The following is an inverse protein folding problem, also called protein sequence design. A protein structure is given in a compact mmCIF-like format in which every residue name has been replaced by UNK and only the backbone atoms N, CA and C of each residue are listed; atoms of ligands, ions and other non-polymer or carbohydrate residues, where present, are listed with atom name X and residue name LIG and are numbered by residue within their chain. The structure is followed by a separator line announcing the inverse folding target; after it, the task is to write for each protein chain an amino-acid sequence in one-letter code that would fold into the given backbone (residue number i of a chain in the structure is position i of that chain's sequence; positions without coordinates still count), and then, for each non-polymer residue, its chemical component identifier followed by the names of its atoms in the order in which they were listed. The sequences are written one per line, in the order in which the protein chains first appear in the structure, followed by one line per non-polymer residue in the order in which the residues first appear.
data_IF_370862905021
#
_entry.id   IF_370862905021
#
_cell.length_a   1.000
_cell.length_b   1.000
_cell.length_c   1.000
_cell.angle_alpha   90.00
_cell.angle_beta   90.00
_cell.angle_gamma   90.00
#
_symmetry.space_group_name_H-M   'P 1'
#
loop_
_entity.id
_entity.type
_entity.pdbx_description
1 polymer ?
#
# COMPACT_ATOMS: atom_id res chain seq x y z
N UNK A 1 -6.94 22.55 -7.36
CA UNK A 1 -8.14 23.67 -7.20
C UNK A 1 -9.47 22.88 -7.65
N UNK A 2 -9.83 22.00 -6.18
CA UNK A 2 -11.25 20.81 -6.52
C UNK A 2 -11.41 20.41 -5.06
N UNK A 3 -11.14 21.05 -4.41
CA UNK A 3 -11.44 20.45 -2.82
C UNK A 3 -11.90 21.35 -2.05
N UNK A 4 -12.27 22.15 -2.34
CA UNK A 4 -13.13 23.47 -1.55
C UNK A 4 -14.64 23.68 -2.04
N UNK A 5 -15.77 22.89 -1.30
CA UNK A 5 -17.02 23.63 -0.95
C UNK A 5 -18.33 22.80 -0.62
N UNK A 6 -18.18 21.25 -0.90
CA UNK A 6 -19.77 21.17 -1.03
C UNK A 6 -20.54 19.72 0.06
N UNK A 7 -19.33 20.06 1.45
CA UNK A 7 -20.31 18.82 2.42
C UNK A 7 -20.90 19.72 3.81
N UNK A 8 -21.13 20.56 3.77
CA UNK A 8 -21.64 21.95 4.55
C UNK A 8 -23.37 21.94 4.78
N UNK A 9 -23.73 20.68 5.11
CA UNK A 9 -25.30 20.52 5.27
C UNK A 9 -25.80 19.43 5.84
N UNK A 10 -26.13 19.72 7.14
CA UNK A 10 -27.08 19.19 8.12
C UNK A 10 -27.07 17.61 8.73
N UNK A 11 -26.62 17.37 9.60
CA UNK A 11 -27.33 16.76 10.87
C UNK A 11 -27.30 16.86 12.37
N UNK A 12 -27.99 17.43 13.22
CA UNK A 12 -27.90 17.81 14.69
C UNK A 12 -27.49 18.02 15.59
N UNK A 13 -27.71 19.29 15.86
CA UNK A 13 -27.15 20.26 16.87
C UNK A 13 -27.26 19.73 18.73
N UNK A 14 -28.25 18.96 18.52
CA UNK A 14 -28.58 18.46 19.81
C UNK A 14 -27.46 17.07 20.86
N UNK A 15 -26.61 16.53 20.01
CA UNK A 15 -26.04 15.06 20.58
C UNK A 15 -24.50 15.94 20.68
N UNK A 16 -24.10 17.17 19.96
CA UNK A 16 -22.49 17.63 20.53
C UNK A 16 -22.46 18.03 22.25
N UNK A 17 -23.25 18.93 22.30
CA UNK A 17 -23.64 19.58 23.78
C UNK A 17 -23.16 18.82 25.06
N UNK A 18 -24.00 17.67 24.87
CA UNK A 18 -23.56 16.68 26.17
C UNK A 18 -22.30 15.88 26.42
N UNK A 19 -21.39 15.98 25.62
CA UNK A 19 -19.91 15.41 25.70
C UNK A 19 -19.09 16.05 26.67
N UNK A 20 -19.18 17.17 26.03
CA UNK A 20 -18.05 18.31 26.71
C UNK A 20 -18.19 18.61 28.05
N UNK A 21 -19.36 18.11 28.36
CA UNK A 21 -18.99 18.59 30.37
C UNK A 21 -18.62 17.67 31.39
N UNK A 22 -18.49 16.49 30.73
CA UNK A 22 -17.60 15.39 31.31
C UNK A 22 -16.04 15.37 30.62
N UNK A 23 -14.61 16.08 31.40
CA UNK A 23 -13.58 16.00 31.13
C UNK A 23 -12.77 14.88 30.39
N UNK A 24 -13.32 13.84 30.14
CA UNK A 24 -13.00 12.73 29.21
C UNK A 24 -13.13 12.79 27.89
N UNK A 25 -12.21 14.53 27.54
CA UNK A 25 -11.95 14.22 26.23
C UNK A 25 -11.40 13.20 25.00
N UNK A 26 -10.17 12.82 25.55
CA UNK A 26 -9.19 11.73 25.18
C UNK A 26 -9.69 10.43 24.61
N UNK A 27 -11.02 9.80 25.77
CA UNK A 27 -11.23 8.72 25.82
C UNK A 27 -13.03 8.52 24.68
N UNK A 28 -13.69 9.74 24.75
CA UNK A 28 -14.41 9.92 23.72
C UNK A 28 -14.27 10.42 21.96
N UNK A 29 -12.55 10.56 22.17
CA UNK A 29 -11.87 10.90 21.10
C UNK A 29 -11.44 9.66 20.72
N UNK A 30 -11.51 8.79 21.13
CA UNK A 30 -10.75 7.03 20.46
C UNK A 30 -12.40 6.26 19.69
N UNK A 31 -13.71 6.76 20.67
CA UNK A 31 -14.70 6.44 20.72
C UNK A 31 -15.77 6.73 19.26
N UNK A 32 -15.16 6.49 18.12
CA UNK A 32 -15.64 6.97 16.84
C UNK A 32 -17.14 6.27 16.35
N UNK A 33 -18.01 6.02 17.56
CA UNK A 33 -19.44 5.95 16.83
C UNK A 33 -20.05 6.57 16.01
N UNK A 34 -19.98 7.89 15.84
CA UNK A 34 -20.49 8.73 14.40
C UNK A 34 -19.44 9.17 13.35
N UNK A 35 -19.74 8.58 12.07
CA UNK A 35 -19.16 8.47 11.02
C UNK A 35 -18.75 10.52 10.54
N UNK A 36 -19.83 11.23 11.09
CA UNK A 36 -19.60 13.01 10.62
C UNK A 36 -18.75 13.57 11.79
N UNK A 37 -18.65 13.51 12.61
CA UNK A 37 -17.93 13.62 14.09
C UNK A 37 -15.94 13.19 13.48
N UNK A 38 -15.74 11.85 12.51
CA UNK A 38 -14.52 11.53 12.36
C UNK A 38 -14.01 12.31 10.87
N UNK A 39 -15.32 12.32 10.29
CA UNK A 39 -14.73 13.28 8.93
C UNK A 39 -14.21 14.91 8.94
N UNK A 40 -15.36 15.55 10.43
CA UNK A 40 -15.02 16.53 10.04
C UNK A 40 -13.78 16.87 10.85
N UNK A 41 -13.33 15.91 12.21
CA UNK A 41 -11.54 16.01 12.66
C UNK A 41 -10.76 15.27 11.81
N UNK A 42 -11.26 14.46 10.95
CA UNK A 42 -9.85 14.10 9.00
C UNK A 42 -9.94 14.97 8.86
N UNK A 43 -10.79 16.55 8.08
CA UNK A 43 -10.68 17.05 7.31
C UNK A 43 -10.24 18.30 7.81
N UNK A 44 -10.64 18.57 9.13
CA UNK A 44 -9.89 19.74 9.78
C UNK A 44 -8.00 19.49 10.03
N UNK A 45 -7.89 18.06 10.31
CA UNK A 45 -6.64 17.94 10.35
C UNK A 45 -5.89 17.52 9.17
N UNK A 46 -6.45 16.78 7.91
CA UNK A 46 -6.12 17.03 6.83
C UNK A 46 -5.66 18.58 6.46
N UNK A 47 -6.70 19.45 6.04
CA UNK A 47 -6.64 21.19 6.08
C UNK A 47 -5.23 21.62 6.60
N UNK A 48 -5.41 21.62 7.63
CA UNK A 48 -4.23 21.78 9.32
C UNK A 48 -2.30 21.44 8.07
N UNK A 49 -2.42 20.40 7.52
CA UNK A 49 -1.00 19.39 6.97
C UNK A 49 -0.87 19.98 5.71
N UNK A 50 -1.94 20.58 5.15
CA UNK A 50 -2.04 20.37 3.70
C UNK A 50 -1.47 22.10 3.48
N UNK A 51 -2.04 23.25 4.51
CA UNK A 51 -1.91 24.76 4.44
C UNK A 51 -0.72 24.75 5.35
N UNK A 52 0.23 23.93 5.89
CA UNK A 52 1.46 23.73 6.72
C UNK A 52 2.32 23.47 5.00
N UNK A 53 2.30 22.30 4.48
CA UNK A 53 2.76 21.66 3.64
C UNK A 53 2.67 23.13 2.21
N UNK A 54 2.01 23.83 1.82
CA UNK A 54 1.62 24.96 0.99
C UNK A 54 2.74 25.94 1.31
N UNK A 55 2.97 26.14 2.41
CA UNK A 55 3.89 26.94 3.45
C UNK A 55 5.51 26.88 2.99
N UNK A 56 5.44 25.43 3.02
CA UNK A 56 6.73 24.97 3.31
C UNK A 56 7.14 24.33 1.88
N UNK A 57 6.54 24.22 0.78
CA UNK A 57 7.29 24.09 -0.64
C UNK A 57 7.66 25.22 -1.36
N UNK A 58 8.27 26.12 -0.51
CA UNK A 58 9.08 27.27 -1.05
C UNK A 58 10.60 26.69 -0.68
N UNK A 59 10.72 25.88 0.32
CA UNK A 59 11.90 25.30 0.59
C UNK A 59 12.24 23.61 -0.70
N UNK A 60 13.48 24.33 -1.22
CA UNK A 60 13.62 23.00 -2.13
C UNK A 60 13.72 21.23 -1.53
N UNK A 61 14.68 21.76 0.28
CA UNK A 61 14.89 20.12 0.69
C UNK A 61 13.66 20.32 1.18
N UNK A 62 12.74 20.58 1.37
CA UNK A 62 10.89 19.40 2.26
C UNK A 62 10.32 19.38 1.03
N UNK A 63 10.77 19.59 -0.36
CA UNK A 63 10.16 19.40 -1.06
C UNK A 63 10.83 17.42 -1.67
N UNK A 64 12.00 17.93 -1.77
CA UNK A 64 13.11 16.54 -1.97
C UNK A 64 12.67 15.43 -0.52
N UNK A 65 12.47 15.71 0.69
CA UNK A 65 12.27 14.87 1.66
C UNK A 65 10.92 14.03 1.76
N UNK A 66 10.20 15.01 1.05
CA UNK A 66 8.63 14.43 0.86
C UNK A 66 8.56 13.45 0.11
N UNK A 67 9.27 13.56 -0.93
CA UNK A 67 9.45 12.61 -2.29
C UNK A 67 10.12 11.35 -1.82
N UNK A 68 11.32 11.42 -1.07
CA UNK A 68 11.75 10.39 -0.14
C UNK A 68 10.74 9.77 0.43
N UNK A 69 9.95 10.22 1.31
CA UNK A 69 9.43 9.51 2.38
C UNK A 69 8.13 8.32 1.84
N UNK A 70 7.42 9.32 0.68
CA UNK A 70 6.47 9.28 -0.34
C UNK A 70 6.67 7.70 -0.72
N UNK A 71 8.19 7.50 -1.60
CA UNK A 71 8.98 6.11 -2.22
C UNK A 71 9.17 5.44 -1.48
N UNK A 72 10.06 5.75 -0.12
CA UNK A 72 9.52 4.51 1.14
C UNK A 72 8.37 3.84 1.32
N UNK A 73 7.52 4.60 1.28
CA UNK A 73 6.09 3.92 1.78
C UNK A 73 5.73 3.03 1.10
N UNK A 74 5.68 3.48 -0.19
CA UNK A 74 5.25 2.84 -1.57
C UNK A 74 6.54 1.15 -1.43
N UNK A 75 7.55 2.11 -1.37
CA UNK A 75 8.47 0.05 -1.43
C UNK A 75 8.12 -0.60 -0.10
N UNK A 76 7.32 0.10 1.24
CA UNK A 76 7.54 -0.72 2.54
C UNK A 76 6.28 -1.74 2.06
N UNK A 77 5.06 -1.29 1.22
CA UNK A 77 4.00 -2.23 0.91
C UNK A 77 4.64 -3.27 0.57
N UNK A 78 5.84 -3.78 -0.28
CA UNK A 78 6.26 -4.92 -0.61
C UNK A 78 6.77 -5.65 0.31
N UNK A 79 7.60 -4.99 1.46
CA UNK A 79 8.36 -5.50 2.05
C UNK A 79 7.23 -6.26 3.41
N UNK A 80 5.91 -6.35 4.02
CA UNK A 80 5.43 -7.34 4.46
C UNK A 80 4.88 -8.28 3.50
N UNK A 81 4.61 -8.13 2.39
CA UNK A 81 4.50 -9.22 1.65
C UNK A 81 5.43 -10.37 1.29
N UNK A 82 7.07 -9.56 0.97
CA UNK A 82 8.04 -10.40 1.29
C UNK A 82 8.44 -11.16 2.61
N UNK A 83 7.76 -10.94 3.75
CA UNK A 83 7.98 -11.39 5.16
C UNK A 83 7.68 -12.35 5.15
N UNK A 84 6.14 -12.31 4.52
CA UNK A 84 4.93 -13.02 5.11
C UNK A 84 5.26 -14.57 4.10
N UNK A 85 6.07 -14.45 2.80
CA UNK A 85 6.22 -14.92 2.42
C UNK A 85 6.77 -15.86 2.71
N UNK A 86 8.18 -15.14 3.12
CA UNK A 86 9.54 -16.17 3.58
C UNK A 86 8.69 -17.06 4.81
N UNK A 87 7.96 -16.51 5.59
CA UNK A 87 7.65 -17.42 7.08
C UNK A 87 6.84 -18.66 6.39
N UNK A 88 6.11 -18.53 5.90
CA UNK A 88 5.78 -19.37 5.15
C UNK A 88 5.70 -20.61 4.03
N UNK A 89 7.05 -20.17 3.53
CA UNK A 89 7.79 -20.79 2.27
C UNK A 89 6.84 -21.46 2.14
N UNK A 90 5.94 -21.28 0.98
CA UNK A 90 4.75 -21.36 0.51
C UNK A 90 3.70 -19.88 -0.48
N UNK A 91 3.54 -20.13 -1.77
CA UNK A 91 3.19 -19.35 -1.95
C UNK A 91 1.99 -19.09 -2.94
N UNK A 92 0.93 -20.45 -2.00
CA UNK A 92 -0.48 -20.39 -2.04
C UNK A 92 -1.29 -19.42 -1.86
N UNK A 93 -1.80 -18.72 -2.87
CA UNK A 93 -2.46 -17.62 -2.82
C UNK A 93 -2.03 -16.54 -3.38
N UNK A 94 -0.84 -15.87 -3.75
CA UNK A 94 -0.25 -15.23 -4.65
C UNK A 94 -0.10 -15.19 -6.32
N UNK A 95 -0.44 -14.25 -6.70
CA UNK A 95 -0.80 -14.16 -8.11
C UNK A 95 0.40 -13.56 -9.03
N UNK A 96 1.14 -14.43 -9.63
CA UNK A 96 2.30 -13.90 -10.53
C UNK A 96 2.33 -12.72 -11.44
N UNK A 97 0.55 -12.62 -11.87
CA UNK A 97 0.73 -11.81 -13.44
C UNK A 97 0.11 -10.20 -12.25
N UNK A 98 0.12 -10.45 -11.12
CA UNK A 98 -0.01 -9.17 -10.10
C UNK A 98 1.55 -8.54 -10.25
N UNK A 99 2.18 -9.78 -9.53
CA UNK A 99 3.09 -8.87 -9.47
C UNK A 99 4.21 -8.53 -10.22
N UNK A 100 3.73 -9.17 -11.75
CA UNK A 100 4.77 -8.54 -13.00
C UNK A 100 3.86 -7.53 -13.15
N UNK A 101 2.84 -7.41 -13.13
CA UNK A 101 2.09 -5.45 -12.83
C UNK A 101 2.85 -4.83 -12.38
N UNK A 102 2.79 -4.92 -10.98
CA UNK A 102 3.83 -4.28 -10.12
C UNK A 102 5.08 -3.88 -10.76
N UNK A 103 5.81 -4.58 -10.82
CA UNK A 103 7.69 -4.30 -11.25
C UNK A 103 7.37 -3.89 -13.03
N UNK A 104 6.33 -3.72 -13.83
CA UNK A 104 5.88 -3.12 -15.07
C UNK A 104 5.80 -1.42 -14.76
N UNK A 105 4.87 -1.45 -13.57
CA UNK A 105 4.75 0.00 -13.12
C UNK A 105 5.82 1.00 -12.61
N UNK A 106 6.41 0.14 -11.94
CA UNK A 106 7.93 0.41 -11.31
C UNK A 106 8.95 0.75 -12.62
N UNK A 107 8.80 -0.22 -13.46
CA UNK A 107 9.96 0.12 -14.55
C UNK A 107 9.11 1.52 -15.55
N UNK A 108 7.91 1.37 -15.50
CA UNK A 108 7.21 2.78 -16.73
C UNK A 108 7.47 3.74 -15.95
N UNK A 109 7.68 3.56 -14.64
CA UNK A 109 8.11 5.02 -13.53
C UNK A 109 9.12 5.52 -13.71
N UNK A 110 10.11 4.39 -13.59
CA UNK A 110 11.56 4.34 -13.71
C UNK A 110 11.86 5.09 -14.97
N UNK A 111 11.24 4.63 -16.50
CA UNK A 111 11.52 5.07 -17.81
C UNK A 111 11.25 6.69 -17.42
N UNK A 112 9.95 6.90 -17.26
CA UNK A 112 9.34 8.81 -17.20
C UNK A 112 10.36 9.43 -16.14
N UNK A 113 11.57 9.08 -15.35
CA UNK A 113 12.82 9.69 -14.05
C UNK A 113 13.27 9.88 -15.48
N UNK A 114 14.00 8.72 -16.13
CA UNK A 114 15.26 8.72 -16.79
C UNK A 114 14.87 9.91 -18.05
N UNK A 115 13.90 9.63 -18.68
CA UNK A 115 13.27 10.47 -19.95
C UNK A 115 13.55 11.97 -19.31
N UNK A 116 12.85 12.20 -18.60
CA UNK A 116 12.52 13.54 -17.93
C UNK A 116 13.65 14.46 -17.25
N UNK A 117 15.19 13.61 -16.97
CA UNK A 117 15.83 13.98 -16.27
C UNK A 117 16.00 14.15 -14.95
N UNK A 118 15.56 13.37 -13.96
CA UNK A 118 14.88 13.50 -12.41
C UNK A 118 16.17 13.23 -11.67
N UNK A 119 16.12 14.35 -10.97
CA UNK A 119 17.51 14.43 -9.76
C UNK A 119 17.63 12.59 -9.18
N UNK A 120 18.86 12.64 -8.93
CA UNK A 120 19.30 11.66 -8.52
C UNK A 120 19.04 10.53 -6.96
N UNK A 121 18.36 11.44 -6.19
CA UNK A 121 17.94 11.05 -5.41
C UNK A 121 16.43 10.12 -5.36
N UNK A 122 15.27 9.95 -6.36
CA UNK A 122 14.51 9.58 -7.29
C UNK A 122 15.13 8.07 -8.39
N UNK A 123 16.02 8.28 -8.53
CA UNK A 123 16.64 7.09 -9.02
C UNK A 123 17.53 6.20 -7.79
N UNK A 124 18.00 6.70 -6.96
CA UNK A 124 18.14 5.63 -5.72
C UNK A 124 17.01 4.45 -5.41
N UNK A 125 15.84 5.45 -5.19
CA UNK A 125 14.50 4.78 -4.89
C UNK A 125 13.89 4.25 -5.77
N UNK A 126 13.50 4.35 -6.60
CA UNK A 126 13.27 3.44 -8.06
C UNK A 126 14.12 2.15 -8.18
N UNK A 127 15.25 2.26 -7.90
CA UNK A 127 16.42 1.06 -7.67
C UNK A 127 16.02 -0.49 -6.88
N UNK A 128 15.33 0.82 -5.67
CA UNK A 128 15.11 0.23 -4.63
C UNK A 128 14.15 -0.88 -4.20
N UNK A 129 13.07 -0.03 -5.10
CA UNK A 129 11.88 -0.88 -5.72
C UNK A 129 11.80 -1.83 -6.28
N UNK A 130 12.46 -1.98 -7.82
CA UNK A 130 12.22 -2.41 -8.37
C UNK A 130 13.10 -3.70 -7.60
N UNK A 131 14.28 -3.63 -6.91
CA UNK A 131 15.27 -4.74 -6.36
C UNK A 131 13.95 -5.38 -5.47
N UNK A 132 13.09 -4.54 -4.59
CA UNK A 132 12.12 -5.25 -3.56
C UNK A 132 11.09 -6.43 -4.46
N UNK A 133 10.73 -5.65 -5.71
CA UNK A 133 10.02 -6.63 -6.62
C UNK A 133 10.70 -7.60 -7.51
N UNK A 134 11.73 -7.76 -7.60
CA UNK A 134 12.13 -8.86 -7.93
C UNK A 134 13.02 -9.97 -7.19
N UNK A 135 13.26 -9.47 -6.11
CA UNK A 135 13.42 -10.14 -4.73
C UNK A 135 11.96 -11.38 -4.23
N UNK A 136 11.00 -10.53 -4.80
CA UNK A 136 9.50 -11.17 -4.34
C UNK A 136 9.18 -11.71 -5.54
N UNK A 137 9.61 -11.76 -6.81
CA UNK A 137 9.04 -12.37 -7.91
C UNK A 137 9.91 -13.70 -8.12
N UNK A 138 10.87 -13.36 -7.60
CA UNK A 138 12.48 -14.74 -7.24
C UNK A 138 11.81 -15.68 -6.55
N UNK A 139 11.37 -14.99 -5.03
CA UNK A 139 10.82 -16.07 -4.11
C UNK A 139 9.62 -16.60 -4.55
N UNK A 140 8.86 -16.11 -5.26
CA UNK A 140 7.58 -16.41 -5.51
C UNK A 140 7.86 -18.19 -7.10
N UNK A 141 8.89 -17.49 -8.24
CA UNK A 141 9.51 -18.28 -8.65
C UNK A 141 10.12 -19.71 -8.07
N UNK A 142 11.00 -19.58 -7.24
CA UNK A 142 11.69 -20.30 -6.56
C UNK A 142 10.45 -21.57 -5.94
N UNK A 143 9.45 -21.01 -4.79
CA UNK A 143 8.84 -21.89 -4.22
C UNK A 143 7.69 -22.89 -5.35
N UNK A 144 7.43 -22.19 -6.53
CA UNK A 144 6.66 -22.95 -7.34
C UNK A 144 7.84 -23.96 -7.99
N UNK A 145 8.91 -23.64 -8.31
CA UNK A 145 9.91 -24.50 -9.22
C UNK A 145 9.92 -25.77 -8.44
N UNK A 146 10.03 -25.80 -7.09
CA UNK A 146 9.88 -26.91 -5.80
C UNK A 146 8.64 -27.74 -5.40
N UNK A 147 7.48 -26.90 -6.36
CA UNK A 147 6.68 -27.92 -6.14
C UNK A 147 6.14 -28.19 -7.28
N UNK A 148 6.39 -27.66 -8.38
CA UNK A 148 6.16 -28.22 -9.54
C UNK A 148 7.22 -29.71 -10.11
N UNK A 149 8.55 -29.98 -9.15
CA UNK A 149 9.36 -31.11 -9.14
C UNK A 149 8.78 -32.23 -8.55
N UNK A 150 7.95 -31.87 -7.86
CA UNK A 150 7.15 -33.19 -7.22
C UNK A 150 6.28 -33.81 -7.29
N UNK A 151 5.58 -33.20 -8.42
CA UNK A 151 4.54 -33.62 -9.55
C UNK A 151 5.16 -34.93 -10.66
N UNK A 152 5.96 -35.65 -10.19
CA UNK A 152 6.46 -36.85 -11.50
C UNK A 152 5.11 -37.11 -12.08
N UNK A 153 5.50 -37.59 -13.22
CA UNK A 153 4.26 -37.29 -14.21
C UNK A 153 3.12 -38.47 -13.84
N UNK A 154 1.79 -38.08 -14.23
CA UNK A 154 0.83 -38.86 -13.54
C UNK A 154 1.13 -40.52 -15.29
N UNK A 155 1.48 -41.11 -14.44
CA UNK A 155 1.37 -42.26 -15.32
C UNK A 155 0.05 -42.24 -16.09
N UNK A 156 -0.45 -42.29 -17.03
CA UNK A 156 -1.64 -42.15 -17.92
C UNK A 156 -1.85 -43.93 -18.22
N UNK A 157 -1.21 -44.68 -17.40
CA UNK A 157 -1.49 -46.57 -17.62
C UNK A 157 -1.50 -46.80 -16.00
N UNK A 158 -2.22 -45.80 -15.77
CA UNK A 158 -2.49 -47.09 -14.10
C UNK A 158 -4.25 -47.27 -14.55
N UNK A 159 -4.49 -48.72 -15.23
CA UNK A 159 -5.57 -49.16 -15.39
C UNK A 159 -6.81 -48.95 -14.86
N UNK A 160 -8.04 -48.11 -14.94
CA UNK A 160 -9.21 -47.81 -13.92
C UNK A 160 -9.51 -48.97 -13.44
N UNK A 161 -8.97 -48.30 -11.74
CA UNK A 161 -9.73 -49.35 -11.13
C UNK A 161 -11.19 -49.44 -10.78
N UNK A 162 -11.56 -50.70 -11.75
CA UNK A 162 -12.60 -51.70 -11.54
C UNK A 162 -13.03 -51.69 -10.23
N UNK A 163 -13.33 -51.06 -10.18
CA UNK A 163 -15.04 -50.57 -8.68
C UNK A 163 -15.86 -52.09 -9.05
N UNK A 164 -14.70 -52.80 -8.28
CA UNK A 164 -15.44 -54.47 -8.33
C UNK A 164 -15.93 -54.49 -6.81
N UNK A 165 -17.20 -53.94 -6.24
CA UNK A 165 -17.68 -54.35 -5.45
C UNK A 165 -17.53 -53.95 -3.89
#
# INVERSE_FOLDING_TARGET
MLFSFFFFGSLSDNKVKCCIRGGDFFGSFWAWQDLRSFLITLTVFTSFWSLLTIALIQFKWYVETLGMVSLLVEASLGAPQLIRNWQRKSTQGMSIPMVLAWLCGDLAKTAYFVATGSPLQFWVCAILQISIDIFILGQVFVYRNNTGASELPYNSNSPPHSVID
#
